data_IF_498338873071
#
_entry.id   IF_498338873071
#
_cell.length_a   1.000
_cell.length_b   1.000
_cell.length_c   1.000
_cell.angle_alpha   90.00
_cell.angle_beta   90.00
_cell.angle_gamma   90.00
#
_symmetry.space_group_name_H-M   'P 1'
#
loop_
_entity.id
_entity.type
_entity.pdbx_description
1 polymer ?
#
# COMPACT_ATOMS: atom_id res chain seq x y z
N UNK A 1 -3.27 -1.09 0.83
CA UNK A 1 -2.64 -1.52 2.76
C UNK A 1 -2.73 -0.41 3.13
N UNK A 2 -1.42 -0.03 3.03
CA UNK A 2 -0.77 1.03 3.92
C UNK A 2 -0.51 2.26 3.68
N UNK A 3 -0.91 3.24 2.23
CA UNK A 3 -1.25 4.33 1.78
C UNK A 3 0.22 4.97 2.16
N UNK A 4 1.16 4.34 1.30
CA UNK A 4 2.70 4.69 1.07
C UNK A 4 2.49 5.42 -0.79
N UNK A 5 2.83 6.42 -0.20
CA UNK A 5 2.86 7.53 -1.81
C UNK A 5 4.44 7.92 -2.23
N UNK A 6 5.09 7.83 -1.10
CA UNK A 6 6.34 8.53 -0.97
C UNK A 6 7.46 7.09 -1.29
N UNK A 7 7.00 6.85 -2.54
CA UNK A 7 8.01 6.74 -3.33
C UNK A 7 7.87 5.88 -4.79
N UNK A 8 8.86 6.17 -5.83
CA UNK A 8 8.38 6.00 -7.60
C UNK A 8 10.10 5.29 -8.10
N UNK A 9 9.54 4.52 -8.91
CA UNK A 9 10.26 3.43 -10.00
C UNK A 9 10.83 4.34 -10.84
N UNK A 10 10.65 5.63 -11.43
CA UNK A 10 11.18 6.27 -12.64
C UNK A 10 12.13 7.14 -12.54
N UNK A 11 12.10 7.85 -11.36
CA UNK A 11 13.52 8.77 -10.24
C UNK A 11 14.03 8.06 -9.40
N UNK A 12 13.88 6.32 -9.37
CA UNK A 12 14.41 6.08 -8.15
C UNK A 12 14.21 6.17 -6.60
N UNK A 13 13.11 6.65 -6.34
CA UNK A 13 13.41 6.98 -5.38
C UNK A 13 12.15 6.13 -3.95
N UNK A 14 12.79 6.19 -2.65
CA UNK A 14 12.73 4.91 -2.20
C UNK A 14 12.47 3.59 -2.51
N UNK A 15 13.65 3.24 -3.35
CA UNK A 15 13.57 1.80 -4.10
C UNK A 15 14.60 1.24 -4.10
N UNK A 16 15.27 -0.12 -4.04
CA UNK A 16 15.77 -0.75 -4.34
C UNK A 16 15.10 -1.87 -5.44
N UNK A 17 16.14 -1.94 -6.36
CA UNK A 17 16.18 -3.05 -7.63
C UNK A 17 17.26 -4.31 -6.99
N UNK A 18 16.32 -5.68 -6.80
CA UNK A 18 16.68 -6.73 -6.75
C UNK A 18 16.70 -8.08 -8.28
N UNK A 19 18.09 -7.94 -8.53
CA UNK A 19 18.58 -8.88 -9.79
C UNK A 19 18.23 -10.10 -9.17
N UNK A 20 17.71 -11.69 -9.99
CA UNK A 20 18.18 -12.90 -9.74
C UNK A 20 19.65 -12.57 -10.11
N UNK A 21 20.71 -13.61 -9.23
CA UNK A 21 21.97 -13.75 -9.53
C UNK A 21 22.13 -14.86 -10.51
N UNK A 22 21.08 -15.54 -10.93
CA UNK A 22 21.53 -17.22 -11.89
C UNK A 22 20.52 -16.54 -13.15
N UNK A 23 19.49 -15.19 -13.06
CA UNK A 23 19.08 -14.98 -14.21
C UNK A 23 18.83 -13.45 -14.25
N UNK A 24 20.12 -13.17 -15.04
CA UNK A 24 20.35 -11.62 -15.49
C UNK A 24 19.17 -11.14 -16.32
N UNK A 25 18.51 -12.05 -16.76
CA UNK A 25 17.57 -11.97 -18.30
C UNK A 25 16.14 -10.97 -17.67
N UNK A 26 15.97 -11.76 -16.39
CA UNK A 26 14.52 -11.04 -16.11
C UNK A 26 14.21 -10.10 -15.26
N UNK A 27 13.06 -9.35 -15.50
CA UNK A 27 13.22 -8.00 -14.92
C UNK A 27 13.18 -8.07 -13.68
N UNK A 28 13.83 -6.84 -13.09
CA UNK A 28 14.28 -6.33 -11.47
C UNK A 28 12.96 -6.91 -10.60
N UNK A 29 13.19 -7.59 -9.24
CA UNK A 29 11.90 -6.67 -8.26
C UNK A 29 12.31 -5.65 -7.67
N UNK A 30 11.40 -4.74 -8.06
CA UNK A 30 11.45 -3.23 -6.87
C UNK A 30 10.92 -3.26 -5.84
N UNK A 31 12.06 -3.18 -4.56
CA UNK A 31 11.67 -3.12 -3.35
C UNK A 31 10.95 -1.63 -2.64
N UNK A 32 10.22 -1.43 -2.41
CA UNK A 32 10.18 0.01 -1.65
C UNK A 32 10.62 0.08 -0.33
N UNK A 33 11.31 0.89 -0.01
CA UNK A 33 11.62 1.28 1.50
C UNK A 33 11.20 2.57 2.22
N UNK A 34 11.29 2.92 3.01
CA UNK A 34 10.84 4.49 4.07
C UNK A 34 9.48 4.29 3.98
N UNK A 35 8.70 4.06 5.27
CA UNK A 35 7.75 3.56 5.66
C UNK A 35 6.95 4.82 6.50
N UNK A 36 7.65 5.64 6.91
CA UNK A 36 7.37 7.33 7.95
C UNK A 36 6.65 8.07 7.61
N UNK A 37 6.38 8.20 6.11
CA UNK A 37 5.42 9.04 5.51
C UNK A 37 3.96 8.40 4.97
N UNK A 38 4.25 6.63 5.20
CA UNK A 38 3.14 5.94 4.89
C UNK A 38 2.01 6.51 6.09
N UNK A 39 0.79 6.51 5.29
CA UNK A 39 -1.06 6.43 6.06
C UNK A 39 -0.73 5.87 7.28
N UNK A 40 -0.21 4.09 7.15
CA UNK A 40 -0.53 3.02 8.46
C UNK A 40 0.35 4.35 9.15
N UNK A 41 1.59 4.68 9.39
CA UNK A 41 2.54 5.29 10.29
C UNK A 41 1.88 6.37 11.03
N UNK A 42 1.55 7.39 10.08
CA UNK A 42 0.90 8.76 10.14
C UNK A 42 2.01 8.88 11.71
N UNK A 43 3.47 9.61 10.83
CA UNK A 43 3.65 10.43 11.99
C UNK A 43 3.27 12.34 11.58
N UNK A 44 3.85 12.72 12.62
CA UNK A 44 3.37 14.34 12.98
C UNK A 44 3.94 15.21 11.92
N UNK A 45 5.06 14.67 11.01
CA UNK A 45 6.11 15.18 10.13
C UNK A 45 5.61 14.77 8.67
N UNK A 46 5.03 14.16 8.77
CA UNK A 46 4.51 13.41 7.17
C UNK A 46 2.82 14.61 6.56
N UNK A 47 3.77 14.93 5.23
CA UNK A 47 2.73 15.86 4.72
C UNK A 47 2.60 14.88 2.86
N UNK A 48 2.05 15.33 2.88
CA UNK A 48 1.41 14.33 1.01
C UNK A 48 2.82 15.02 0.38
N UNK A 49 3.20 14.93 -1.13
CA UNK A 49 3.46 15.99 -1.79
C UNK A 49 2.49 16.52 -2.88
N UNK A 50 3.05 18.11 -3.19
CA UNK A 50 1.65 19.02 -3.41
C UNK A 50 1.67 18.71 -4.77
N UNK A 51 1.95 17.65 -5.73
CA UNK A 51 1.73 17.44 -6.76
C UNK A 51 0.62 16.03 -6.68
N UNK A 52 0.06 15.31 -5.56
CA UNK A 52 -0.71 14.19 -5.73
C UNK A 52 -2.12 15.00 -4.96
N UNK A 53 -3.30 14.65 -5.50
CA UNK A 53 -3.95 14.96 -5.20
C UNK A 53 -4.90 14.51 -4.00
N UNK A 54 -4.48 14.67 -2.71
CA UNK A 54 -4.38 13.59 -1.56
C UNK A 54 -4.22 15.32 -0.57
N UNK A 55 -5.09 15.24 0.35
CA UNK A 55 -4.93 16.31 1.76
C UNK A 55 -3.95 15.76 2.77
N UNK A 56 -4.21 14.40 2.71
CA UNK A 56 -3.36 13.98 4.06
C UNK A 56 -2.69 12.59 3.84
N UNK A 57 -1.59 12.24 4.49
CA UNK A 57 -1.00 10.74 4.10
C UNK A 57 -1.89 9.94 4.63
N UNK A 58 -2.77 10.00 5.02
CA UNK A 58 -4.18 8.67 5.21
C UNK A 58 -4.70 8.67 4.16
N UNK A 59 -4.58 9.41 3.00
CA UNK A 59 -5.65 9.12 2.27
C UNK A 59 -4.86 8.30 0.86
N UNK A 60 -5.62 6.98 1.04
CA UNK A 60 -5.13 6.61 -0.10
C UNK A 60 -5.20 6.61 -1.54
N UNK A 61 -3.84 6.76 -2.37
CA UNK A 61 -3.79 6.99 -3.91
C UNK A 61 -3.16 5.94 -4.84
N UNK A 62 -4.03 5.43 -5.55
CA UNK A 62 -3.52 4.21 -6.41
C UNK A 62 -2.37 4.96 -7.27
N UNK A 63 -0.85 4.79 -8.03
CA UNK A 63 -0.05 5.59 -8.48
C UNK A 63 0.06 5.00 -9.77
N UNK A 64 0.14 3.25 -9.43
CA UNK A 64 -0.16 2.45 -10.75
C UNK A 64 -0.77 2.30 -12.33
N UNK A 65 -0.04 1.38 -13.05
CA UNK A 65 -0.84 1.61 -14.61
C UNK A 65 -1.97 0.36 -14.28
N UNK A 66 -3.12 0.63 -14.73
CA UNK A 66 -4.41 -0.23 -14.89
C UNK A 66 -3.83 -1.47 -14.36
N UNK A 67 -4.39 -2.71 -14.18
CA UNK A 67 -4.40 -4.22 -13.66
C UNK A 67 -5.67 -4.97 -14.38
N UNK A 68 -5.47 -6.10 -14.63
CA UNK A 68 -6.36 -6.92 -14.91
C UNK A 68 -7.32 -6.99 -13.39
N UNK A 69 -8.45 -7.42 -13.68
CA UNK A 69 -9.53 -8.54 -12.32
C UNK A 69 -8.80 -9.48 -12.13
N UNK A 70 -8.36 -10.02 -12.98
CA UNK A 70 -7.90 -11.64 -12.50
C UNK A 70 -6.43 -11.22 -11.51
N UNK A 71 -5.36 -10.60 -12.51
CA UNK A 71 -3.89 -9.84 -11.25
C UNK A 71 -4.50 -9.59 -10.01
N UNK A 72 -5.39 -8.97 -10.08
CA UNK A 72 -6.31 -8.41 -8.69
C UNK A 72 -6.51 -9.04 -7.53
N UNK A 73 -7.13 -9.92 -8.04
CA UNK A 73 -8.17 -10.83 -7.36
C UNK A 73 -6.65 -12.07 -7.06
N UNK A 74 -5.96 -12.39 -7.40
CA UNK A 74 -4.72 -13.41 -7.14
C UNK A 74 -4.12 -12.05 -5.71
N UNK A 75 -3.92 -11.05 -5.99
CA UNK A 75 -2.90 -10.66 -5.19
C UNK A 75 -4.12 -10.66 -3.86
N UNK A 76 -5.08 -10.05 -4.07
CA UNK A 76 -6.27 -9.53 -2.87
C UNK A 76 -6.46 -10.76 -2.10
N UNK A 77 -6.72 -12.52 -3.03
CA UNK A 77 -6.07 -13.19 -2.50
C UNK A 77 -5.19 -13.57 -1.17
N UNK A 78 -3.98 -13.24 -1.51
CA UNK A 78 -3.13 -13.23 -0.25
C UNK A 78 -3.55 -12.00 0.61
N UNK A 79 -3.93 -10.69 0.74
CA UNK A 79 -4.59 -10.24 1.56
C UNK A 79 -5.83 -10.51 2.63
N UNK A 80 -6.36 -11.09 1.76
CA UNK A 80 -7.61 -12.00 2.66
C UNK A 80 -6.99 -13.29 3.56
N UNK A 81 -5.73 -13.75 3.18
CA UNK A 81 -5.27 -14.96 3.72
C UNK A 81 -4.68 -14.73 4.78
N UNK A 82 -3.86 -13.41 4.79
CA UNK A 82 -3.03 -12.59 5.43
C UNK A 82 -4.06 -11.91 6.97
N UNK A 83 -5.49 -11.71 6.63
CA UNK A 83 -6.52 -10.90 7.44
C UNK A 83 -6.06 -11.32 8.92
N UNK A 84 -6.17 -12.19 9.38
CA UNK A 84 -6.31 -12.78 10.75
C UNK A 84 -4.92 -12.35 11.28
N UNK A 85 -3.38 -12.84 10.49
CA UNK A 85 -2.19 -12.44 11.06
C UNK A 85 -1.97 -11.22 11.20
N UNK A 86 -2.71 -10.37 10.50
CA UNK A 86 -2.39 -8.68 10.24
C UNK A 86 -2.85 -8.25 12.19
N UNK A 87 -4.08 -8.55 11.95
CA UNK A 87 -4.47 -7.86 13.12
C UNK A 87 -4.19 -9.04 14.27
N UNK A 88 -3.80 -9.88 14.01
CA UNK A 88 -3.09 -10.48 15.67
C UNK A 88 -1.87 -9.91 15.63
N UNK A 89 -0.84 -9.71 14.93
CA UNK A 89 0.36 -8.72 15.01
C UNK A 89 0.24 -7.08 15.93
N UNK A 90 -0.91 -6.54 15.08
CA UNK A 90 -1.24 -5.09 16.02
C UNK A 90 -1.37 -5.18 17.10
N UNK A 91 -2.69 -6.29 17.49
CA UNK A 91 -3.19 -6.50 19.03
C UNK A 91 -2.30 -6.79 19.64
N UNK A 92 -1.65 -8.22 19.56
CA UNK A 92 -0.59 -8.95 20.55
C UNK A 92 1.08 -7.72 20.73
N UNK A 93 1.18 -6.84 19.87
CA UNK A 93 2.30 -6.08 20.38
C UNK A 93 2.71 -5.26 21.25
N UNK A 94 3.20 -5.65 22.18
CA UNK A 94 2.86 -4.90 23.53
C UNK A 94 3.39 -3.31 24.12
N UNK A 95 4.13 -2.93 23.04
CA UNK A 95 4.74 -1.55 22.94
C UNK A 95 3.40 -0.68 22.69
N UNK A 96 2.82 -1.00 21.67
CA UNK A 96 1.17 0.15 20.95
C UNK A 96 0.61 0.53 22.47
N UNK A 97 0.05 1.17 22.11
CA UNK A 97 -1.16 2.05 23.22
C UNK A 97 -2.28 1.62 22.70
N UNK A 98 -3.66 1.35 23.37
CA UNK A 98 -4.34 0.74 22.88
C UNK A 98 -5.41 1.97 22.13
N UNK A 99 -4.87 3.07 21.90
CA UNK A 99 -5.17 4.06 21.22
C UNK A 99 -4.56 3.58 19.93
N UNK A 100 -3.35 3.33 19.76
CA UNK A 100 -2.54 3.41 18.32
C UNK A 100 -3.01 2.37 17.73
N UNK A 101 -2.69 1.12 18.76
CA UNK A 101 -3.66 -0.13 18.04
C UNK A 101 -5.00 -0.04 17.34
N UNK A 102 -5.94 0.37 17.72
CA UNK A 102 -7.10 1.11 17.52
C UNK A 102 -6.90 1.75 16.23
N UNK A 103 -6.22 2.90 16.08
CA UNK A 103 -6.27 3.74 14.79
C UNK A 103 -5.38 3.17 13.85
N UNK A 104 -4.43 1.86 14.26
CA UNK A 104 -4.02 1.00 12.98
C UNK A 104 -4.93 0.23 12.86
N UNK A 105 -5.56 -0.55 13.28
CA UNK A 105 -7.01 -1.08 13.24
C UNK A 105 -7.72 -0.79 12.23
N UNK A 106 -8.05 0.63 12.51
CA UNK A 106 -9.63 1.23 11.99
C UNK A 106 -8.82 1.94 10.64
N UNK A 107 -7.54 2.12 10.37
CA UNK A 107 -7.31 2.16 9.25
C UNK A 107 -6.96 1.20 8.20
N UNK A 108 -6.92 -0.12 8.40
CA UNK A 108 -6.88 -1.54 8.08
C UNK A 108 -7.88 -1.68 7.74
N UNK A 109 -9.05 -1.74 8.56
CA UNK A 109 -10.19 -1.64 8.18
C UNK A 109 -10.99 -1.11 7.17
N UNK A 110 -10.38 0.19 6.51
CA UNK A 110 -10.57 0.36 5.71
C UNK A 110 -10.27 0.18 4.14
N UNK A 111 -8.98 -0.23 4.22
CA UNK A 111 -8.32 -0.76 3.27
C UNK A 111 -9.45 -2.46 2.94
N UNK A 112 -9.48 -2.92 4.06
CA UNK A 112 -10.15 -4.68 4.20
C UNK A 112 -11.55 -4.17 3.11
N UNK A 113 -12.40 -3.08 3.76
CA UNK A 113 -13.46 -2.43 3.01
C UNK A 113 -13.49 -2.20 1.83
N UNK A 114 -12.12 -1.27 1.41
CA UNK A 114 -12.12 -1.20 -0.34
C UNK A 114 -12.38 -2.42 -1.32
N UNK A 115 -10.84 -3.57 -0.65
CA UNK A 115 -10.90 -5.04 -1.51
C UNK A 115 -11.78 -5.86 -1.74
N UNK A 116 -12.85 -5.94 -0.84
CA UNK A 116 -14.15 -6.53 -0.50
C UNK A 116 -15.24 -6.45 -1.66
N UNK A 117 -15.10 -4.88 -2.40
CA UNK A 117 -16.13 -4.50 -2.95
C UNK A 117 -15.18 -4.48 -4.79
N UNK A 118 -15.57 -5.62 -5.15
CA UNK A 118 -15.19 -5.34 -6.80
C UNK A 118 -15.43 -4.09 -7.90
N UNK A 119 -16.45 -3.52 -7.29
CA UNK A 119 -16.66 -2.22 -8.10
C UNK A 119 -15.75 -1.39 -7.78
N UNK A 120 -15.28 -0.61 -6.07
CA UNK A 120 -14.51 0.23 -5.79
C UNK A 120 -13.16 -0.19 -6.13
N UNK A 121 -12.56 -1.57 -6.36
CA UNK A 121 -11.35 -2.01 -6.74
C UNK A 121 -11.27 -1.88 -8.29
N UNK A 122 -12.41 -2.19 -9.31
CA UNK A 122 -12.42 -1.29 -10.68
C UNK A 122 -11.97 -0.26 -10.90
N UNK A 123 -12.76 0.88 -9.89
CA UNK A 123 -12.66 1.96 -9.91
C UNK A 123 -11.58 2.70 -10.17
N UNK A 124 -10.86 2.25 -8.65
CA UNK A 124 -9.40 2.59 -7.96
C UNK A 124 -8.00 1.74 -8.81
N UNK A 125 -8.42 0.52 -9.20
CA UNK A 125 -7.14 0.00 -10.10
C UNK A 125 -7.01 -0.16 -11.36
N UNK A 126 -8.50 0.17 -11.97
CA UNK A 126 -8.75 -0.22 -13.51
C UNK A 126 -8.64 1.16 -14.08
N UNK A 127 -9.66 2.06 -13.62
CA UNK A 127 -10.63 3.59 -14.04
C UNK A 127 -9.89 4.27 -14.20
N UNK A 128 -9.61 4.63 -12.80
CA UNK A 128 -8.83 5.58 -12.27
C UNK A 128 -7.26 5.70 -12.19
N UNK A 129 -6.54 4.27 -12.45
CA UNK A 129 -5.30 4.24 -12.42
C UNK A 129 -4.96 5.23 -13.76
N UNK A 130 -3.69 5.10 -13.09
CA UNK A 130 -2.69 6.16 -14.55
C UNK A 130 -2.54 5.87 -15.67
N UNK A 131 -2.57 7.24 -16.39
CA UNK A 131 -2.50 6.25 -17.94
C UNK A 131 -1.51 7.25 -18.54
N UNK A 132 -0.78 7.67 -17.98
CA UNK A 132 0.76 8.09 -18.54
C UNK A 132 1.38 9.05 -17.72
#
# INVERSE_FOLDING_TARGET
>A
MIGNTDWAVPVNHNTKFIISKSDSTHRPYVVPYDFDYSGFVNTDYAVPDEHLPIQTVRERLYRGFPRSMEELNDVLAIFNERKAAIYDLINNFELFTERSKKEMIDYIDEFYAVIKDPQVVSDIFIRNARTE
#
